data_IF_999671357669
#
_entry.id   IF_999671357669
#
_cell.length_a   1.000
_cell.length_b   1.000
_cell.length_c   1.000
_cell.angle_alpha   90.00
_cell.angle_beta   90.00
_cell.angle_gamma   90.00
#
_symmetry.space_group_name_H-M   'P 1'
#
loop_
_entity.id
_entity.type
_entity.pdbx_description
1 polymer ?
#
# COMPACT_ATOMS: atom_id res chain seq x y z
N UNK A 1 -5.91 -8.82 4.57
CA UNK A 1 -7.29 -8.27 3.86
C UNK A 1 -8.02 -9.04 4.75
N UNK A 2 -7.72 -10.31 4.92
CA UNK A 2 -8.98 -11.37 5.24
C UNK A 2 -9.55 -10.89 6.80
N UNK A 3 -9.19 -9.96 7.51
CA UNK A 3 -9.59 -9.51 9.00
C UNK A 3 -10.49 -8.42 8.39
N UNK A 4 -10.31 -6.95 7.27
CA UNK A 4 -10.80 -6.13 6.71
C UNK A 4 -11.91 -6.84 6.34
N UNK A 5 -12.00 -7.58 5.21
CA UNK A 5 -13.08 -8.44 4.56
C UNK A 5 -13.79 -8.59 5.64
N UNK A 6 -13.77 -9.67 6.86
CA UNK A 6 -14.65 -10.26 7.81
C UNK A 6 -15.40 -9.02 9.05
N UNK A 7 -14.93 -8.08 8.98
CA UNK A 7 -15.25 -6.47 9.47
C UNK A 7 -16.07 -6.10 8.19
N UNK A 8 -15.67 -5.54 7.33
CA UNK A 8 -16.61 -5.65 6.58
C UNK A 8 -17.99 -5.94 6.18
N UNK A 9 -17.89 -7.41 5.80
CA UNK A 9 -19.12 -8.55 6.01
C UNK A 9 -19.70 -8.40 7.08
N UNK A 10 -19.50 -8.08 8.37
CA UNK A 10 -19.93 -8.28 9.61
C UNK A 10 -20.65 -6.71 9.87
N UNK A 11 -20.25 -5.72 9.36
CA UNK A 11 -20.68 -4.43 9.54
C UNK A 11 -21.53 -3.92 8.53
N UNK A 12 -21.15 -4.44 7.37
CA UNK A 12 -21.88 -3.57 5.92
C UNK A 12 -22.04 -4.19 4.77
N UNK A 13 -21.15 -5.28 4.44
CA UNK A 13 -20.99 -5.87 3.18
C UNK A 13 -22.40 -7.11 2.95
N UNK A 14 -22.44 -8.32 4.11
CA UNK A 14 -23.87 -8.70 4.17
C UNK A 14 -24.96 -8.04 3.30
N UNK A 15 -25.11 -6.66 4.18
CA UNK A 15 -26.69 -5.90 4.15
C UNK A 15 -26.40 -5.33 2.63
N UNK A 16 -25.14 -5.12 1.83
CA UNK A 16 -24.98 -4.75 0.78
C UNK A 16 -25.23 -5.47 -0.15
N UNK A 17 -24.97 -7.01 0.08
CA UNK A 17 -24.81 -8.44 -0.68
C UNK A 17 -26.25 -8.59 -0.81
N UNK A 18 -27.07 -8.84 0.22
CA UNK A 18 -28.44 -9.12 0.93
C UNK A 18 -29.89 -7.99 0.07
N UNK A 19 -29.27 -7.05 -0.12
CA UNK A 19 -29.84 -5.74 -0.97
C UNK A 19 -30.36 -6.26 -2.27
N UNK A 20 -28.78 -6.39 -3.20
CA UNK A 20 -28.30 -6.20 -4.51
C UNK A 20 -28.83 -7.99 -4.96
N UNK A 21 -28.78 -8.84 -4.65
CA UNK A 21 -29.26 -10.80 -4.42
C UNK A 21 -29.70 -10.67 -3.45
N UNK A 22 -31.18 -10.61 -3.05
CA UNK A 22 -31.62 -10.73 -1.93
C UNK A 22 -32.31 -12.70 -2.32
N UNK A 23 -32.41 -13.46 -1.15
CA UNK A 23 -32.65 -14.79 -1.37
C UNK A 23 -34.19 -14.41 -1.57
N UNK A 24 -34.75 -15.38 -2.52
CA UNK A 24 -35.93 -15.44 -2.78
C UNK A 24 -36.77 -16.51 -2.13
N UNK A 25 -37.41 -16.05 -1.55
CA UNK A 25 -37.98 -17.02 -0.06
C UNK A 25 -38.92 -18.06 -0.96
N UNK A 26 -39.07 -17.99 -2.22
CA UNK A 26 -39.88 -18.79 -3.34
C UNK A 26 -39.47 -20.19 -3.15
N UNK A 27 -37.97 -20.44 -2.96
CA UNK A 27 -37.13 -21.59 -3.64
C UNK A 27 -36.54 -22.30 -2.20
N UNK A 28 -36.77 -22.22 -1.31
CA UNK A 28 -36.58 -22.41 -0.17
C UNK A 28 -37.68 -23.91 0.20
N UNK A 29 -37.72 -24.88 -0.35
CA UNK A 29 -38.11 -25.82 -0.07
C UNK A 29 -37.46 -26.12 1.14
N UNK A 30 -38.48 -26.55 2.16
CA UNK A 30 -38.32 -26.94 3.62
C UNK A 30 -37.55 -28.41 3.32
N UNK A 31 -36.38 -28.91 2.86
CA UNK A 31 -35.91 -30.03 2.69
C UNK A 31 -35.85 -30.90 4.18
N UNK A 32 -36.51 -31.75 4.82
CA UNK A 32 -36.28 -32.16 6.60
C UNK A 32 -37.20 -31.36 7.60
N UNK A 33 -38.23 -30.90 8.04
CA UNK A 33 -38.39 -30.68 9.35
C UNK A 33 -39.06 -31.92 9.87
N UNK A 34 -38.67 -33.61 10.05
CA UNK A 34 -39.36 -34.21 11.12
C UNK A 34 -40.13 -33.18 11.98
N UNK A 35 -41.43 -33.54 12.43
CA UNK A 35 -42.23 -32.73 13.51
C UNK A 35 -41.21 -32.99 14.74
N UNK A 36 -41.51 -32.07 15.23
CA UNK A 36 -41.87 -31.99 16.86
C UNK A 36 -42.32 -30.28 17.62
N UNK A 37 -43.15 -30.15 17.61
CA UNK A 37 -44.27 -29.53 18.43
C UNK A 37 -43.92 -28.87 19.71
N UNK A 38 -43.27 -27.40 19.09
CA UNK A 38 -43.76 -26.43 20.24
C UNK A 38 -43.38 -25.41 19.85
N UNK A 39 -44.49 -24.18 19.68
CA UNK A 39 -44.41 -23.11 19.08
C UNK A 39 -43.70 -22.09 20.13
N UNK A 40 -42.65 -21.47 19.90
CA UNK A 40 -42.38 -20.22 20.20
C UNK A 40 -42.08 -19.39 19.17
N UNK A 41 -42.82 -18.46 18.71
CA UNK A 41 -42.54 -17.67 17.59
C UNK A 41 -42.06 -16.32 18.26
N UNK A 42 -40.68 -16.84 18.20
CA UNK A 42 -39.74 -16.11 18.11
C UNK A 42 -40.19 -15.24 17.07
N UNK A 43 -40.11 -14.15 16.74
CA UNK A 43 -40.21 -13.50 15.27
C UNK A 43 -38.62 -13.74 14.78
N UNK A 44 -38.78 -14.54 13.87
CA UNK A 44 -37.88 -14.92 13.30
C UNK A 44 -37.51 -13.37 12.11
N UNK A 45 -36.51 -13.02 12.48
CA UNK A 45 -35.34 -11.56 11.81
C UNK A 45 -35.23 -12.03 10.96
N UNK A 46 -35.74 -12.57 9.55
CA UNK A 46 -35.46 -13.00 8.23
C UNK A 46 -34.02 -11.50 8.27
N UNK A 47 -33.06 -12.07 8.40
CA UNK A 47 -31.95 -11.43 8.17
C UNK A 47 -31.67 -11.60 6.56
N UNK A 48 -31.99 -10.46 5.98
CA UNK A 48 -31.82 -10.22 4.82
C UNK A 48 -30.89 -11.17 4.39
N UNK A 49 -30.77 -12.50 3.81
CA UNK A 49 -29.19 -13.01 3.37
C UNK A 49 -28.82 -12.85 1.55
N UNK A 50 -27.95 -12.84 1.96
CA UNK A 50 -27.57 -12.82 0.03
C UNK A 50 -27.81 -14.11 -0.50
N UNK A 51 -27.71 -14.20 -1.94
CA UNK A 51 -27.83 -15.42 -2.40
C UNK A 51 -26.52 -15.95 -2.90
N UNK A 52 -25.71 -14.89 -2.66
CA UNK A 52 -23.86 -15.54 -2.55
C UNK A 52 -23.33 -15.25 -1.11
N UNK A 53 -23.41 -16.68 -0.64
CA UNK A 53 -22.79 -16.86 0.88
C UNK A 53 -21.16 -16.34 0.70
N UNK A 54 -20.71 -15.73 1.89
CA UNK A 54 -18.82 -15.19 1.95
C UNK A 54 -18.21 -15.92 1.46
N UNK A 55 -18.54 -16.99 1.50
CA UNK A 55 -17.44 -18.21 1.20
C UNK A 55 -17.07 -17.94 -0.67
N UNK A 56 -17.89 -17.89 -1.19
CA UNK A 56 -18.25 -17.31 -2.62
C UNK A 56 -17.16 -16.56 -3.21
N UNK A 57 -16.67 -16.69 -4.00
CA UNK A 57 -15.06 -16.39 -4.49
C UNK A 57 -15.01 -15.36 -5.57
N UNK A 58 -16.42 -15.57 -6.09
CA UNK A 58 -16.64 -13.88 -7.28
C UNK A 58 -17.29 -12.77 -6.12
N UNK A 59 -17.65 -13.05 -4.99
CA UNK A 59 -18.67 -11.81 -3.83
C UNK A 59 -16.88 -11.97 -3.48
N UNK A 60 -16.02 -12.35 -2.97
CA UNK A 60 -15.18 -11.74 -2.43
C UNK A 60 -14.36 -11.42 -3.03
N UNK A 61 -14.00 -11.58 -4.09
CA UNK A 61 -12.94 -10.69 -5.23
C UNK A 61 -13.55 -9.50 -5.52
N UNK A 62 -15.20 -9.55 -5.41
CA UNK A 62 -15.54 -8.13 -5.75
C UNK A 62 -15.65 -6.98 -4.39
N UNK A 63 -15.74 -7.57 -3.23
CA UNK A 63 -15.74 -6.89 -2.00
C UNK A 63 -14.33 -6.63 -2.12
N UNK A 64 -13.44 -7.32 -1.73
CA UNK A 64 -11.66 -7.47 -1.62
C UNK A 64 -11.72 -6.08 -3.07
N UNK A 65 -11.70 -6.04 -3.62
CA UNK A 65 -11.84 -4.84 -5.01
C UNK A 65 -12.20 -3.91 -4.52
N UNK A 66 -13.22 -3.57 -3.81
CA UNK A 66 -13.80 -2.70 -3.42
C UNK A 66 -13.47 -1.91 -2.17
N UNK A 67 -13.37 -2.75 -0.99
CA UNK A 67 -12.49 -2.33 0.13
C UNK A 67 -10.93 -1.63 -0.06
N UNK A 68 -10.46 -2.50 -1.62
CA UNK A 68 -9.06 -1.97 -1.88
C UNK A 68 -8.72 -0.99 -2.12
N UNK A 69 -9.65 -0.42 -3.17
CA UNK A 69 -9.82 0.90 -3.45
C UNK A 69 -10.44 1.63 -3.15
N UNK A 70 -11.01 1.26 -1.41
CA UNK A 70 -11.49 2.52 -0.96
C UNK A 70 -11.00 2.96 -0.10
N UNK A 71 -9.86 2.06 -0.03
CA UNK A 71 -8.69 1.80 0.94
C UNK A 71 -7.29 2.86 0.52
N UNK A 72 -7.21 2.58 -0.95
CA UNK A 72 -5.62 3.07 -1.19
C UNK A 72 -6.74 4.45 -1.40
N UNK A 73 -7.41 4.80 -1.85
CA UNK A 73 -8.03 5.95 -2.16
C UNK A 73 -8.05 7.08 -0.80
N UNK A 74 -8.61 6.22 0.31
CA UNK A 74 -8.42 6.97 1.72
C UNK A 74 -7.20 7.19 2.56
N UNK A 75 -6.26 6.13 2.46
CA UNK A 75 -4.61 6.60 2.48
C UNK A 75 -3.92 7.17 1.49
N UNK A 76 -4.08 7.05 0.86
CA UNK A 76 -3.40 8.25 -0.42
C UNK A 76 -3.51 9.56 0.08
N UNK A 77 -5.01 10.06 -0.73
CA UNK A 77 -5.53 11.64 0.00
C UNK A 77 -5.39 11.61 1.49
N UNK A 78 -5.62 10.91 2.55
CA UNK A 78 -5.27 11.61 3.58
C UNK A 78 -3.98 11.26 3.79
N UNK A 79 -2.76 10.93 3.92
CA UNK A 79 -1.48 11.21 4.12
C UNK A 79 -0.69 12.21 3.06
N UNK A 80 -1.19 11.57 1.45
CA UNK A 80 -0.51 13.26 0.43
C UNK A 80 -1.23 14.12 0.72
N UNK A 81 -2.32 14.96 1.23
CA UNK A 81 -2.99 15.97 1.54
C UNK A 81 -2.37 16.75 3.10
N UNK A 82 -1.89 15.81 3.83
CA UNK A 82 -1.35 15.87 5.48
C UNK A 82 0.40 16.11 4.83
N UNK A 83 0.69 15.51 4.21
CA UNK A 83 2.49 15.97 3.73
C UNK A 83 2.43 17.26 3.09
N UNK A 84 1.76 17.22 2.20
CA UNK A 84 1.31 18.54 1.21
C UNK A 84 0.94 19.73 1.85
N UNK A 85 0.04 19.11 2.50
CA UNK A 85 -0.42 20.82 3.29
C UNK A 85 0.49 21.21 4.45
N UNK A 86 1.44 20.38 5.32
CA UNK A 86 1.58 20.58 5.98
C UNK A 86 3.37 20.87 6.44
N UNK A 87 4.23 19.79 5.45
CA UNK A 87 5.37 19.42 5.17
C UNK A 87 5.96 19.79 4.30
N UNK A 88 5.49 19.48 2.97
CA UNK A 88 6.33 19.92 1.70
C UNK A 88 6.05 21.44 1.53
N UNK A 89 7.41 21.36 1.05
CA UNK A 89 8.14 23.23 0.98
C UNK A 89 7.58 23.48 -0.67
N UNK A 90 6.34 24.52 -0.67
CA UNK A 90 6.00 25.27 -2.17
C UNK A 90 6.39 25.78 -2.82
N UNK A 91 8.04 26.13 -1.95
CA UNK A 91 8.61 26.93 -3.11
C UNK A 91 9.34 26.38 -4.00
N UNK A 92 9.29 24.71 -3.88
CA UNK A 92 9.95 23.85 -4.78
C UNK A 92 9.01 23.39 -6.03
N UNK A 93 7.60 24.22 -6.21
CA UNK A 93 6.91 24.39 -7.26
C UNK A 93 7.21 25.86 -8.59
N UNK A 94 8.06 26.84 -7.74
CA UNK A 94 9.03 27.24 -8.46
C UNK A 94 10.21 26.66 -9.18
N UNK A 95 10.77 25.54 -8.95
CA UNK A 95 11.89 24.82 -9.24
C UNK A 95 11.52 24.54 -11.42
N UNK A 96 12.67 24.85 -12.08
CA UNK A 96 12.55 25.20 -13.21
C UNK A 96 12.52 23.61 -13.92
N UNK A 97 12.29 22.91 -13.26
CA UNK A 97 11.94 21.12 -13.43
C UNK A 97 10.51 20.48 -12.78
N UNK A 98 9.90 21.76 -12.39
CA UNK A 98 8.76 21.17 -11.81
C UNK A 98 7.20 21.51 -13.33
N UNK A 99 7.10 20.78 -13.23
CA UNK A 99 6.29 20.74 -14.58
C UNK A 99 4.91 21.40 -14.40
N UNK A 100 4.12 22.21 -15.31
CA UNK A 100 3.20 22.43 -15.53
C UNK A 100 1.61 21.83 -15.07
N UNK A 101 0.68 22.43 -13.73
CA UNK A 101 -0.12 21.47 -13.39
C UNK A 101 0.42 20.06 -12.72
N UNK A 102 1.28 20.05 -12.22
CA UNK A 102 2.28 18.58 -11.75
C UNK A 102 1.41 18.25 -10.83
N UNK A 103 1.37 18.83 -9.63
CA UNK A 103 0.50 18.14 -8.74
C UNK A 103 -0.94 16.80 -9.32
N UNK A 104 -1.71 18.34 -10.40
CA UNK A 104 -2.97 17.29 -10.81
C UNK A 104 -2.36 16.13 -11.85
N UNK A 105 -1.48 16.17 -12.54
CA UNK A 105 -0.73 15.23 -13.34
C UNK A 105 -0.56 14.03 -12.69
N UNK A 106 0.09 14.19 -11.53
CA UNK A 106 0.35 13.28 -10.35
C UNK A 106 -0.66 12.14 -9.73
N UNK A 107 -1.88 13.00 -9.37
CA UNK A 107 -3.23 12.82 -8.48
C UNK A 107 -3.84 11.89 -10.31
N UNK A 108 -3.84 12.22 -10.92
CA UNK A 108 -4.71 11.29 -12.40
C UNK A 108 -3.83 10.52 -12.74
N UNK A 109 -2.48 10.66 -12.52
CA UNK A 109 -1.87 9.11 -12.88
C UNK A 109 -1.72 8.13 -11.87
N UNK A 110 -1.53 8.62 -10.53
CA UNK A 110 -2.15 7.75 -9.07
C UNK A 110 -3.60 7.23 -9.21
N UNK A 111 -4.41 8.01 -9.95
CA UNK A 111 -6.06 7.52 -9.78
C UNK A 111 -6.09 6.29 -11.24
N UNK A 112 -5.28 6.67 -12.14
CA UNK A 112 -5.13 5.50 -13.00
C UNK A 112 -4.51 3.96 -13.15
N UNK A 113 -3.65 4.65 -12.12
CA UNK A 113 -2.80 3.19 -11.53
C UNK A 113 -3.62 2.09 -11.01
N UNK A 114 -4.67 2.97 -9.88
CA UNK A 114 -5.21 2.62 -8.99
C UNK A 114 -5.67 0.75 -9.37
N UNK A 115 -6.71 1.13 -10.41
CA UNK A 115 -7.40 0.06 -10.46
C UNK A 115 -6.82 -1.07 -10.72
N UNK A 116 -5.60 -1.21 -12.14
CA UNK A 116 -4.77 -1.85 -12.70
C UNK A 116 -4.17 -2.57 -11.62
N UNK A 117 -3.28 -2.18 -10.84
CA UNK A 117 -2.22 -2.05 -9.59
C UNK A 117 -3.33 -3.13 -8.56
N UNK A 118 -5.17 -2.53 -8.34
CA UNK A 118 -5.59 -3.46 -7.69
C UNK A 118 -5.72 -5.05 -8.02
N UNK A 119 -5.92 -5.24 -9.36
CA UNK A 119 -6.24 -6.13 -10.34
C UNK A 119 -4.83 -7.46 -9.53
N UNK A 120 -3.78 -6.23 -10.02
CA UNK A 120 -2.54 -7.60 -9.69
C UNK A 120 -2.27 -7.78 -8.64
N UNK A 121 -2.82 -7.34 -7.71
CA UNK A 121 -2.72 -7.53 -5.83
C UNK A 121 -4.15 -8.48 -5.27
N UNK A 122 -5.03 -8.37 -6.03
CA UNK A 122 -6.39 -9.70 -5.65
C UNK A 122 -5.86 -10.86 -5.25
N UNK A 123 -4.71 -11.47 -6.29
CA UNK A 123 -4.60 -13.12 -5.87
C UNK A 123 -3.83 -12.99 -4.55
N UNK A 124 -3.15 -12.02 -4.16
CA UNK A 124 -2.22 -12.17 -2.65
C UNK A 124 -3.68 -12.27 -1.97
N UNK A 125 -4.60 -11.47 -2.06
CA UNK A 125 -5.49 -10.72 -0.92
C UNK A 125 -6.68 -11.92 -1.07
N UNK A 126 -7.04 -12.62 -1.63
CA UNK A 126 -7.93 -13.84 -2.28
C UNK A 126 -6.90 -15.17 -1.59
N UNK A 127 -5.86 -15.11 -1.94
CA UNK A 127 -4.86 -16.39 -1.07
C UNK A 127 -4.72 -16.37 0.55
N UNK A 128 -5.14 -14.75 0.61
CA UNK A 128 -4.88 -14.10 2.23
C UNK A 128 -5.97 -15.00 2.83
N UNK A 129 -7.20 -14.77 2.05
CA UNK A 129 -9.22 -14.63 2.92
C UNK A 129 -9.23 -16.24 2.62
N UNK A 130 -8.48 -17.08 1.99
CA UNK A 130 -8.17 -18.74 1.47
C UNK A 130 -7.65 -19.08 2.58
N UNK A 131 -7.07 -18.22 3.76
CA UNK A 131 -6.32 -19.20 4.67
C UNK A 131 -4.77 -19.82 3.92
N UNK A 132 -4.53 -19.38 3.06
CA UNK A 132 -2.52 -19.57 2.49
C UNK A 132 -1.64 -18.49 3.12
N UNK A 133 -2.12 -18.15 4.15
CA UNK A 133 -0.98 -17.12 4.59
C UNK A 133 -0.81 -17.34 5.89
N UNK A 134 0.54 -16.80 6.42
CA UNK A 134 0.62 -17.52 7.81
C UNK A 134 0.22 -16.75 8.92
N UNK A 135 -0.31 -15.66 8.35
CA UNK A 135 -1.30 -14.70 9.84
C UNK A 135 -1.92 -15.37 11.13
N UNK A 136 -1.60 -14.81 12.05
CA UNK A 136 -1.86 -15.74 13.03
C UNK A 136 -2.82 -14.66 14.47
N UNK A 137 -3.64 -15.10 15.18
CA UNK A 137 -4.31 -13.88 15.99
C UNK A 137 -3.94 -13.70 17.25
N UNK A 138 -3.18 -14.70 18.04
CA UNK A 138 -2.73 -14.91 19.26
C UNK A 138 -1.48 -14.50 19.49
N UNK A 139 -1.05 -13.59 20.39
CA UNK A 139 0.27 -12.84 20.32
C UNK A 139 1.22 -14.55 21.04
N UNK A 140 0.65 -14.86 21.66
CA UNK A 140 1.21 -16.57 22.66
C UNK A 140 1.66 -17.65 22.05
N UNK A 141 0.78 -17.19 20.62
CA UNK A 141 1.37 -18.60 19.67
C UNK A 141 2.60 -18.35 19.13
N UNK A 142 3.58 -17.39 19.38
CA UNK A 142 5.02 -16.98 18.73
C UNK A 142 5.21 -16.11 20.49
N UNK A 143 5.15 -16.01 20.96
CA UNK A 143 5.74 -14.88 22.30
C UNK A 143 5.24 -13.74 21.85
N UNK A 144 5.68 -12.27 22.72
CA UNK A 144 5.90 -11.01 22.80
C UNK A 144 7.30 -11.02 22.28
N UNK A 145 7.83 -11.68 22.55
CA UNK A 145 9.18 -11.54 21.69
C UNK A 145 9.47 -11.58 20.00
N UNK A 146 9.15 -12.33 19.96
CA UNK A 146 8.38 -12.67 18.57
C UNK A 146 7.91 -11.90 17.77
N UNK A 147 6.81 -11.24 18.47
CA UNK A 147 5.99 -10.20 18.13
C UNK A 147 6.89 -9.02 18.15
N UNK A 148 7.57 -8.46 18.51
CA UNK A 148 8.09 -7.04 18.43
C UNK A 148 9.50 -7.28 17.80
N UNK A 149 10.53 -8.33 17.56
CA UNK A 149 11.29 -8.75 16.87
C UNK A 149 10.30 -9.11 15.03
N UNK A 150 9.56 -9.18 15.24
CA UNK A 150 8.96 -9.56 13.50
C UNK A 150 8.91 -7.95 12.94
N UNK A 151 8.45 -6.93 13.62
CA UNK A 151 8.60 -5.63 13.41
C UNK A 151 10.46 -5.31 12.89
N UNK A 152 11.42 -4.92 13.10
CA UNK A 152 12.48 -4.98 12.41
C UNK A 152 12.61 -6.09 11.36
N UNK A 153 12.06 -6.90 11.48
CA UNK A 153 12.58 -8.23 10.35
C UNK A 153 11.74 -7.85 9.49
N UNK A 154 10.19 -7.63 9.17
CA UNK A 154 9.52 -7.59 8.20
C UNK A 154 10.27 -6.02 7.61
N UNK A 155 10.28 -5.16 7.79
CA UNK A 155 11.18 -4.06 7.87
C UNK A 155 12.51 -4.09 6.70
N UNK A 156 13.28 -5.02 7.99
CA UNK A 156 14.67 -5.23 6.90
C UNK A 156 14.20 -5.92 5.60
N UNK A 157 13.39 -7.19 5.51
CA UNK A 157 13.24 -8.29 4.77
C UNK A 157 12.65 -7.44 3.41
N UNK A 158 11.16 -6.61 3.54
CA UNK A 158 11.26 -5.71 2.80
C UNK A 158 11.58 -4.52 1.94
N UNK A 159 12.50 -4.09 3.11
CA UNK A 159 13.71 -2.98 2.41
C UNK A 159 14.70 -3.62 1.60
N UNK A 160 15.13 -4.67 1.77
CA UNK A 160 15.95 -5.43 0.93
C UNK A 160 14.99 -6.54 -0.66
N UNK A 161 14.35 -6.68 -0.11
CA UNK A 161 12.88 -6.57 -1.75
C UNK A 161 12.95 -6.29 -2.52
N UNK A 162 12.14 -4.57 -1.89
CA UNK A 162 11.91 -3.11 -2.30
C UNK A 162 13.71 -2.97 -3.30
N UNK A 163 14.66 -3.16 -2.70
CA UNK A 163 15.93 -2.76 -3.10
C UNK A 163 16.13 -3.65 -4.46
N UNK A 164 16.30 -4.22 -4.39
CA UNK A 164 16.23 -4.97 -5.47
C UNK A 164 15.38 -4.91 -6.71
N UNK A 165 13.96 -5.10 -6.51
CA UNK A 165 12.93 -4.84 -7.86
C UNK A 165 13.40 -3.39 -7.87
N UNK A 166 13.27 -2.20 -7.05
CA UNK A 166 13.47 -0.81 -7.58
C UNK A 166 14.89 -0.52 -8.37
N UNK A 167 15.98 -1.42 -8.07
CA UNK A 167 17.15 -1.47 -8.89
C UNK A 167 16.86 -2.00 -10.09
N UNK A 168 16.06 -3.28 -10.09
CA UNK A 168 15.56 -3.64 -11.19
C UNK A 168 14.98 -2.87 -12.21
N UNK A 169 13.88 -2.54 -11.93
CA UNK A 169 13.46 -1.06 -12.35
C UNK A 169 13.83 -0.12 -13.08
N UNK A 170 15.35 -0.05 -12.42
CA UNK A 170 15.95 1.20 -13.12
C UNK A 170 17.12 0.67 -14.38
N UNK A 171 17.16 -0.86 -14.63
CA UNK A 171 17.61 -1.89 -15.81
C UNK A 171 17.25 -0.82 -17.04
N UNK A 172 17.92 -0.67 -17.70
CA UNK A 172 17.64 -0.25 -18.98
C UNK A 172 16.52 -0.81 -19.98
N UNK A 173 16.22 -1.99 -20.06
CA UNK A 173 14.97 -2.92 -20.65
C UNK A 173 14.04 -2.49 -19.81
N UNK A 174 13.85 -2.14 -18.54
CA UNK A 174 12.46 -1.80 -17.64
C UNK A 174 12.36 -1.03 -17.62
N UNK A 175 13.41 0.00 -17.23
CA UNK A 175 12.96 1.37 -16.89
C UNK A 175 11.91 2.46 -17.81
N UNK A 176 12.53 2.18 -19.18
CA UNK A 176 11.80 2.87 -19.75
C UNK A 176 10.02 2.92 -20.16
N UNK A 177 10.13 1.40 -19.59
CA UNK A 177 8.28 0.98 -19.93
C UNK A 177 7.90 1.25 -18.52
N UNK A 178 8.54 0.93 -17.16
CA UNK A 178 7.90 0.81 -16.08
C UNK A 178 7.54 1.93 -15.48
N UNK A 179 9.29 2.61 -15.01
CA UNK A 179 9.60 3.08 -14.01
C UNK A 179 10.20 5.13 -14.69
N UNK A 180 10.73 5.18 -16.00
CA UNK A 180 10.57 5.98 -16.49
C UNK A 180 9.22 7.20 -16.58
N UNK A 181 8.32 6.65 -16.14
CA UNK A 181 6.62 7.16 -15.85
C UNK A 181 6.78 7.96 -14.24
N UNK A 182 7.21 7.58 -13.60
CA UNK A 182 7.61 7.88 -12.50
C UNK A 182 8.52 8.48 -12.48
N UNK A 183 9.92 8.54 -12.93
CA UNK A 183 10.85 9.17 -12.86
C UNK A 183 10.45 10.65 -13.54
N UNK A 184 9.26 10.71 -14.21
CA UNK A 184 9.02 11.96 -14.95
C UNK A 184 9.11 13.12 -13.84
N UNK A 185 8.58 12.74 -12.78
CA UNK A 185 8.40 13.85 -11.37
C UNK A 185 9.63 13.89 -10.73
N UNK A 186 10.70 14.64 -11.41
CA UNK A 186 11.81 15.36 -10.81
C UNK A 186 12.06 15.33 -9.48
N UNK A 187 10.86 16.75 -9.61
CA UNK A 187 10.96 17.57 -8.10
C UNK A 187 9.36 16.92 -7.76
N UNK A 188 9.21 15.66 -6.78
CA UNK A 188 7.87 14.90 -6.77
C UNK A 188 7.48 16.05 -5.98
N UNK A 189 5.77 16.35 -5.89
CA UNK A 189 5.04 17.01 -4.44
C UNK A 189 5.05 15.02 -4.08
N UNK A 190 4.38 14.96 -2.81
CA UNK A 190 4.02 13.58 -1.98
C UNK A 190 2.78 13.08 -3.12
N UNK A 191 1.85 13.85 -3.68
CA UNK A 191 1.08 13.10 -4.91
C UNK A 191 1.97 12.27 -5.79
N UNK A 192 2.99 12.14 -5.77
CA UNK A 192 4.43 11.70 -7.08
C UNK A 192 4.29 9.90 -6.74
N UNK A 193 3.93 9.81 -4.97
CA UNK A 193 4.08 8.48 -4.82
C UNK A 193 3.68 7.33 -4.93
N UNK A 194 2.31 7.71 -5.73
CA UNK A 194 1.95 6.19 -6.63
C UNK A 194 1.57 6.55 -8.03
N UNK A 195 2.54 7.95 -8.49
CA UNK A 195 2.13 8.40 -9.90
C UNK A 195 2.89 7.17 -10.63
N UNK A 196 3.11 6.40 -11.15
CA UNK A 196 3.56 5.42 -11.64
C UNK A 196 3.00 4.53 -12.22
N UNK A 197 3.80 3.34 -12.96
CA UNK A 197 2.90 2.53 -14.17
C UNK A 197 2.46 1.09 -12.98
N UNK A 198 1.28 0.77 -13.23
CA UNK A 198 0.39 -0.03 -12.56
C UNK A 198 1.63 -1.17 -12.29
N UNK A 199 2.50 -1.81 -13.07
CA UNK A 199 3.18 -3.03 -13.06
C UNK A 199 4.69 -2.52 -12.14
N UNK A 200 4.58 -1.15 -12.02
CA UNK A 200 5.99 -0.71 -10.92
C UNK A 200 5.32 -0.81 -9.70
N UNK A 201 4.34 -0.14 -9.41
CA UNK A 201 4.29 -0.27 -7.88
C UNK A 201 3.53 -1.63 -7.46
N UNK A 202 2.93 -2.44 -8.12
CA UNK A 202 2.61 -3.99 -7.93
C UNK A 202 4.55 -4.49 -7.92
N UNK A 203 5.17 -4.43 -8.07
CA UNK A 203 6.33 -5.09 -7.97
C UNK A 203 6.75 -4.60 -7.03
N UNK A 204 7.14 -3.36 -6.71
CA UNK A 204 7.50 -2.68 -5.49
C UNK A 204 6.57 -3.10 -4.81
N UNK A 205 5.41 -3.55 -4.41
CA UNK A 205 4.17 -4.13 -3.33
C UNK A 205 4.47 -5.48 -2.86
N UNK A 206 5.57 -6.34 -3.91
CA UNK A 206 5.23 -7.76 -3.66
C UNK A 206 5.98 -8.09 -2.51
N UNK A 207 7.40 -7.73 -2.13
CA UNK A 207 8.06 -8.15 -0.93
C UNK A 207 6.50 -8.29 0.30
N UNK A 208 6.11 -6.90 0.51
CA UNK A 208 5.24 -6.94 1.38
C UNK A 208 4.29 -8.13 1.76
N UNK A 209 3.56 -8.18 0.39
CA UNK A 209 2.40 -9.50 0.81
C UNK A 209 3.22 -10.72 0.81
N UNK A 210 4.58 -10.90 0.19
CA UNK A 210 5.52 -12.36 0.50
C UNK A 210 5.72 -12.76 1.35
N UNK A 211 6.20 -11.86 2.13
CA UNK A 211 6.78 -11.72 3.80
C UNK A 211 5.60 -12.82 4.54
N UNK A 212 4.30 -12.56 4.42
CA UNK A 212 3.04 -13.35 4.78
C UNK A 212 2.89 -14.54 4.66
N UNK A 213 3.42 -15.01 3.75
CA UNK A 213 3.27 -16.56 3.17
C UNK A 213 4.20 -17.21 3.73
N UNK A 214 5.15 -16.22 3.46
CA UNK A 214 6.55 -17.06 4.25
C UNK A 214 6.76 -17.24 5.66
N UNK A 215 6.49 -15.77 6.45
CA UNK A 215 6.74 -16.10 7.70
C UNK A 215 5.52 -15.52 8.41
N UNK A 216 5.50 -16.35 9.63
CA UNK A 216 4.44 -15.71 10.46
C UNK A 216 4.39 -14.52 10.86
N UNK A 217 3.19 -13.64 10.63
CA UNK A 217 3.16 -12.10 11.29
C UNK A 217 1.92 -12.06 12.03
N UNK A 218 1.62 -11.55 13.32
CA UNK A 218 0.46 -11.13 14.09
C UNK A 218 -0.43 -10.11 13.16
N UNK A 219 -1.74 -10.76 13.10
CA UNK A 219 -2.67 -10.32 11.87
C UNK A 219 -3.18 -8.52 12.23
N UNK A 220 -2.99 -7.80 13.40
CA UNK A 220 -3.06 -6.98 13.70
C UNK A 220 -1.78 -5.91 13.04
N UNK A 221 -0.70 -6.67 13.33
CA UNK A 221 0.83 -6.00 13.29
C UNK A 221 0.75 -5.86 11.56
N UNK A 222 0.29 -6.54 11.25
CA UNK A 222 0.41 -6.56 9.18
C UNK A 222 -0.34 -5.74 8.85
N UNK A 223 -1.64 -5.41 9.15
CA UNK A 223 -2.50 -4.40 8.78
C UNK A 223 -2.05 -2.95 9.53
N UNK A 224 -1.14 -2.45 10.79
CA UNK A 224 -0.25 -1.41 10.74
C UNK A 224 0.82 -1.32 10.36
N UNK A 225 1.37 -2.05 9.50
CA UNK A 225 2.66 -2.46 8.63
C UNK A 225 1.98 -2.03 7.53
N UNK A 226 1.26 -2.48 6.83
CA UNK A 226 0.64 -1.91 5.75
C UNK A 226 0.18 -0.47 5.45
N UNK A 227 -0.67 0.21 6.74
CA UNK A 227 -0.29 1.81 6.69
C UNK A 227 0.32 2.03 6.96
N UNK A 228 1.67 2.00 7.56
CA UNK A 228 2.79 2.25 7.90
C UNK A 228 3.86 2.80 6.38
N UNK A 229 3.98 1.52 5.55
CA UNK A 229 4.60 1.50 4.31
C UNK A 229 4.04 2.32 3.34
N UNK A 230 2.35 2.81 2.78
CA UNK A 230 2.06 3.36 2.47
C UNK A 230 2.12 4.89 2.88
N UNK A 231 1.89 5.22 4.21
CA UNK A 231 2.53 6.77 4.94
C UNK A 231 3.87 6.70 4.49
N UNK A 232 5.10 6.04 4.86
CA UNK A 232 6.08 5.93 4.45
C UNK A 232 6.50 6.47 3.02
N UNK A 233 5.80 5.25 2.10
CA UNK A 233 6.04 5.38 0.47
C UNK A 233 5.82 7.01 0.25
N UNK A 234 4.59 7.48 0.69
CA UNK A 234 4.17 9.03 0.86
C UNK A 234 5.20 10.35 1.35
N UNK A 235 5.33 9.67 2.40
CA UNK A 235 7.01 10.69 3.11
C UNK A 235 7.63 11.01 2.49
N UNK A 236 8.35 9.99 2.00
CA UNK A 236 9.93 10.19 1.05
C UNK A 236 9.43 10.66 -0.31
N UNK A 237 8.59 11.30 -0.75
CA UNK A 237 8.36 12.06 -1.97
C UNK A 237 7.97 13.67 -1.86
N UNK A 238 8.52 14.08 -0.59
CA UNK A 238 8.23 15.82 -0.29
C UNK A 238 9.38 16.26 -1.18
N UNK A 239 10.27 15.96 -1.96
CA UNK A 239 11.51 16.41 -2.28
C UNK A 239 12.82 17.37 -1.54
N UNK A 240 12.04 17.18 -0.01
CA UNK A 240 12.66 17.86 1.04
C UNK A 240 14.14 17.05 1.25
N UNK A 241 14.76 18.07 1.87
CA UNK A 241 16.25 18.00 1.41
C UNK A 241 16.84 18.43 3.14
N UNK A 242 16.46 17.58 3.76
CA UNK A 242 15.93 17.19 5.96
C UNK A 242 18.05 16.56 5.40
N UNK A 243 18.82 17.38 5.74
CA UNK A 243 20.35 17.09 5.76
C UNK A 243 21.05 17.69 6.96
N UNK A 244 21.99 17.01 7.67
CA UNK A 244 22.70 17.26 9.40
C UNK A 244 22.09 16.70 10.16
N UNK A 245 21.52 15.68 10.24
CA UNK A 245 20.82 14.55 11.34
C UNK A 245 21.30 13.45 11.02
N UNK A 246 21.18 12.73 12.52
CA UNK A 246 22.56 11.50 12.36
C UNK A 246 21.63 10.27 12.07
N UNK A 247 20.42 9.93 11.72
CA UNK A 247 20.03 9.35 11.39
C UNK A 247 19.37 9.52 10.33
N UNK A 248 20.09 10.29 9.26
CA UNK A 248 20.30 10.47 7.64
C UNK A 248 21.57 9.23 7.35
N UNK A 249 22.55 8.92 8.58
CA UNK A 249 23.28 7.80 8.09
C UNK A 249 22.47 6.31 7.88
N UNK A 250 21.55 6.50 8.32
CA UNK A 250 21.00 5.35 8.73
C UNK A 250 19.38 4.60 7.77
N UNK A 251 18.52 6.01 7.87
CA UNK A 251 17.29 5.80 7.34
C UNK A 251 17.12 6.53 5.83
N UNK A 252 16.75 6.01 5.20
CA UNK A 252 16.48 6.50 3.42
C UNK A 252 14.98 7.23 3.56
N UNK A 253 15.23 8.49 3.93
CA UNK A 253 14.41 9.48 4.35
C UNK A 253 14.20 10.52 3.06
N UNK A 254 13.25 11.27 3.08
CA UNK A 254 12.67 12.47 1.53
C UNK A 254 13.75 12.78 0.80
N UNK A 255 14.76 13.37 2.25
CA UNK A 255 16.32 14.04 1.36
C UNK A 255 16.79 12.82 0.36
N UNK A 256 17.49 11.70 0.62
CA UNK A 256 17.85 10.25 -0.28
C UNK A 256 16.71 9.83 -1.37
N UNK A 257 16.05 10.08 -1.29
CA UNK A 257 14.94 10.18 -2.40
C UNK A 257 14.42 10.91 -3.24
N UNK A 258 14.90 12.37 -2.77
CA UNK A 258 15.28 13.90 -3.83
C UNK A 258 15.91 13.60 -4.77
N UNK A 259 17.43 13.18 -4.02
CA UNK A 259 18.33 12.70 -4.76
C UNK A 259 18.38 11.58 -5.50
N UNK A 260 17.52 10.53 -5.28
CA UNK A 260 17.34 9.30 -6.45
C UNK A 260 17.14 9.93 -7.41
N UNK A 261 15.53 11.09 -7.49
CA UNK A 261 14.23 11.02 -8.68
C UNK A 261 15.48 12.33 -9.30
N UNK A 262 16.74 12.76 -9.03
CA UNK A 262 17.66 13.61 -9.41
C UNK A 262 18.50 13.19 -9.99
N UNK A 263 19.28 11.69 -9.67
CA UNK A 263 20.57 11.15 -10.40
C UNK A 263 20.26 9.77 -10.87
N UNK A 264 18.93 9.38 -10.42
CA UNK A 264 18.29 7.83 -10.78
C UNK A 264 19.19 6.63 -10.56
N UNK A 265 19.95 6.86 -10.21
CA UNK A 265 21.32 5.74 -9.84
C UNK A 265 21.68 5.23 -8.88
N UNK A 266 21.09 6.28 -7.47
CA UNK A 266 21.17 5.94 -6.35
C UNK A 266 20.26 5.88 -5.47
N UNK A 267 20.49 5.48 -4.02
CA UNK A 267 19.18 5.47 -2.85
C UNK A 267 17.88 4.69 -3.37
N UNK A 268 18.29 3.64 -3.87
CA UNK A 268 17.06 2.74 -4.36
C UNK A 268 16.21 1.65 -2.94
N UNK A 269 16.71 2.41 -1.94
CA UNK A 269 16.40 1.35 -0.32
C UNK A 269 14.84 2.33 0.09
N UNK A 270 13.88 1.73 0.53
CA UNK A 270 12.75 2.25 0.86
C UNK A 270 12.80 2.78 2.56
N UNK A 271 13.46 2.12 3.00
CA UNK A 271 13.00 2.69 4.66
C UNK A 271 14.85 3.18 5.26
N UNK A 272 15.48 1.89 4.71
CA UNK A 272 16.84 2.15 5.17
C UNK A 272 18.11 2.72 4.05
N UNK A 273 19.29 2.61 4.55
CA UNK A 273 20.13 3.32 3.98
C UNK A 273 21.77 1.70 3.41
N UNK A 274 20.86 0.65 4.50
CA UNK A 274 22.42 -0.14 4.37
C UNK A 274 22.51 -1.10 2.82
N UNK A 275 21.03 -0.78 2.15
CA UNK A 275 21.02 -2.26 0.93
C UNK A 275 22.09 -1.34 0.14
N UNK A 276 21.69 0.00 0.28
CA UNK A 276 22.39 0.48 -0.79
C UNK A 276 23.92 0.92 -0.90
N UNK A 277 24.55 0.86 0.62
CA UNK A 277 25.64 1.04 1.21
C UNK A 277 26.20 -0.25 0.77
N UNK A 278 26.17 -1.68 0.41
CA UNK A 278 26.16 -3.17 0.41
C UNK A 278 26.30 -3.07 -1.06
N UNK A 279 24.94 -2.49 -1.93
CA UNK A 279 25.42 -2.45 -3.46
C UNK A 279 25.43 -1.94 -3.93
N UNK A 280 26.31 -0.84 -3.10
CA UNK A 280 27.25 0.09 -3.98
C UNK A 280 26.21 1.47 -4.68
N UNK A 281 25.26 1.75 -3.91
CA UNK A 281 24.27 3.02 -4.99
C UNK A 281 23.96 3.81 -3.32
N UNK A 282 24.68 3.61 -2.33
CA UNK A 282 24.57 4.90 -1.48
C UNK A 282 24.91 6.25 -1.85
N UNK A 283 24.37 7.15 -2.15
CA UNK A 283 24.54 8.63 -1.86
C UNK A 283 24.07 9.34 -0.78
N UNK A 284 25.22 10.14 0.06
CA UNK A 284 24.68 10.78 1.24
C UNK A 284 23.78 12.04 0.80
N UNK A 285 23.06 12.45 1.21
CA UNK A 285 22.67 14.08 1.55
C UNK A 285 23.13 15.01 2.05
N UNK A 286 23.63 16.05 0.93
CA UNK A 286 24.39 17.16 1.64
C UNK A 286 23.54 18.78 1.29
N UNK A 287 23.77 19.30 1.57
CA UNK A 287 22.95 20.79 1.77
C UNK A 287 23.59 21.63 0.47
N UNK A 288 24.49 21.07 -0.57
CA UNK A 288 24.97 21.77 -1.59
C UNK A 288 24.39 21.10 -2.86
N UNK A 289 23.78 19.73 -2.34
CA UNK A 289 22.78 19.11 -3.38
C UNK A 289 21.69 18.81 -3.52
N UNK A 290 20.58 20.42 -2.57
CA UNK A 290 19.59 20.69 -2.60
C UNK A 290 19.09 21.29 -3.59
N UNK A 291 18.16 21.34 -4.45
CA UNK A 291 17.09 21.65 -5.77
C UNK A 291 16.86 22.76 -5.48
N UNK A 292 16.44 23.91 -4.01
CA UNK A 292 16.45 24.87 -3.40
C UNK A 292 17.72 25.82 -3.90
N UNK A 293 18.55 25.15 -4.35
CA UNK A 293 19.34 26.19 -5.20
C UNK A 293 19.51 26.81 -6.24
N UNK A 294 19.04 25.82 -7.10
CA UNK A 294 18.62 26.31 -8.52
C UNK A 294 17.48 27.14 -8.41
N UNK A 295 16.57 26.99 -7.42
CA UNK A 295 15.67 28.40 -7.29
C UNK A 295 16.02 29.65 -6.67
N UNK A 296 16.58 29.81 -5.69
CA UNK A 296 17.34 30.50 -5.60
C UNK A 296 18.30 31.70 -6.39
N UNK A 297 18.81 30.55 -7.27
CA UNK A 297 20.02 31.35 -8.59
C UNK A 297 19.06 32.43 -9.63
N UNK A 298 17.47 31.84 -9.22
CA UNK A 298 16.61 32.61 -9.83
C UNK A 298 16.19 33.77 -9.84
N UNK A 299 15.91 33.86 -8.63
CA UNK A 299 15.34 35.25 -7.80
C UNK A 299 16.24 36.34 -7.72
#
# INVERSE_FOLDING_TARGET
MDLVLHLADDYLLDKVWARLLPVNDHLVQPSYASLSTSANFTSIVHLQQSVWARDYIPRQIISLSVITLLGIHFLYFLFAWLSYKFIFNHEMMRHPRFLENQVKQEIQCSLRAFPAMTLLTLPWFQAEVMGYSKLYDNVEDYGWAYFALSVPFFLLFTDYGIYWVHRLLHHPNIYKTFHKPHHKWIIPTPFASHAFHPVDGYLQSVPYHLFIFIFPLHRWLYLGLFVFVNFWSILIHDSDMVTGHALEKVINGPAHHTLHHLYFTVNYGQYFTWADRVGGSYRQPESSLDPMLEIKKQS
#
